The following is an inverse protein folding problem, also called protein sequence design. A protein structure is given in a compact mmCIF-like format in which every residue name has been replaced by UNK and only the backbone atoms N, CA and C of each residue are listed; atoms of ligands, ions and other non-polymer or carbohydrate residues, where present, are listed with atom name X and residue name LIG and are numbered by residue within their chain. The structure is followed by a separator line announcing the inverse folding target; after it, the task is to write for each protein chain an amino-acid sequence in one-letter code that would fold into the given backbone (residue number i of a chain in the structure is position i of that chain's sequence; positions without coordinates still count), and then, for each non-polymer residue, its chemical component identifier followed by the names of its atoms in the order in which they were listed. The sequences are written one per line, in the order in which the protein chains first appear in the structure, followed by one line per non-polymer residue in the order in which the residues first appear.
data_IF_535784004632
#
_entry.id   IF_535784004632
#
_cell.length_a   1.000
_cell.length_b   1.000
_cell.length_c   1.000
_cell.angle_alpha   90.00
_cell.angle_beta   90.00
_cell.angle_gamma   90.00
#
_symmetry.space_group_name_H-M   'P 1'
#
loop_
_entity.id
_entity.type
_entity.pdbx_description
1 polymer ?
#
# COMPACT_ATOMS: atom_id res chain seq x y z
N UNK A 1 -12.38 -1.57 -5.25
CA UNK A 1 -12.59 -2.37 -6.36
C UNK A 1 -12.97 -1.76 -7.59
N UNK A 2 -13.74 -0.70 -7.25
CA UNK A 2 -14.42 0.10 -8.75
C UNK A 2 -13.42 0.45 -9.46
N UNK A 3 -12.63 1.48 -8.54
CA UNK A 3 -11.19 2.06 -9.49
C UNK A 3 -10.59 1.12 -10.00
N UNK A 4 -10.32 -0.23 -9.51
CA UNK A 4 -9.41 -1.07 -10.05
C UNK A 4 -9.93 -1.43 -11.05
N UNK A 5 -11.50 -1.92 -10.95
CA UNK A 5 -12.03 -2.37 -12.63
C UNK A 5 -11.80 -1.68 -13.28
N UNK A 6 -12.21 0.07 -12.95
CA UNK A 6 -12.05 1.43 -14.26
C UNK A 6 -10.36 1.35 -14.77
N UNK A 7 -9.42 1.07 -14.36
CA UNK A 7 -8.32 1.14 -14.55
C UNK A 7 -7.87 -0.01 -15.71
N UNK A 8 -8.54 -1.60 -15.35
CA UNK A 8 -8.05 -2.70 -15.99
C UNK A 8 -9.10 -2.21 -17.24
N UNK A 9 -10.28 -1.77 -17.09
CA UNK A 9 -11.07 -1.75 -18.11
C UNK A 9 -10.16 -0.96 -19.01
N UNK A 10 -9.51 0.22 -19.03
CA UNK A 10 -8.55 1.32 -19.88
C UNK A 10 -7.56 0.91 -19.94
N UNK A 11 -7.07 -0.15 -19.65
CA UNK A 11 -5.97 -1.01 -20.47
C UNK A 11 -6.15 -1.78 -21.35
N UNK A 12 -5.23 -1.54 -22.45
CA UNK A 12 -5.12 -2.50 -23.62
C UNK A 12 -4.46 -3.99 -23.26
N UNK A 13 -5.00 -4.54 -24.35
CA UNK A 13 -4.08 -6.13 -24.18
C UNK A 13 -2.17 -5.84 -23.69
N UNK A 14 -1.88 -6.47 -22.60
CA UNK A 14 -0.75 -6.25 -22.61
C UNK A 14 -0.06 -5.12 -21.96
N UNK A 15 -1.26 -4.29 -21.42
CA UNK A 15 -0.48 -2.35 -20.89
C UNK A 15 -0.23 -3.04 -19.35
N UNK A 16 0.97 -2.74 -18.70
CA UNK A 16 0.60 -2.26 -17.64
C UNK A 16 -0.02 -1.35 -16.80
N UNK A 17 0.32 -2.00 -15.37
CA UNK A 17 -0.29 -0.60 -14.03
C UNK A 17 0.82 -1.24 -12.68
N UNK A 18 1.12 0.01 -12.63
CA UNK A 18 1.75 -0.03 -10.89
C UNK A 18 1.38 1.02 -10.25
N UNK A 19 0.96 0.41 -9.02
CA UNK A 19 0.58 0.29 -7.57
C UNK A 19 1.08 0.37 -6.57
N UNK A 20 1.33 1.90 -6.07
CA UNK A 20 1.96 1.84 -5.13
C UNK A 20 0.71 2.05 -3.62
N UNK A 21 0.99 0.84 -2.22
CA UNK A 21 0.29 0.95 -1.58
C UNK A 21 0.60 1.01 0.05
N UNK A 22 -0.48 1.36 0.97
CA UNK A 22 0.56 1.35 2.52
C UNK A 22 -0.31 0.24 2.68
N UNK A 23 0.44 -0.88 3.12
CA UNK A 23 0.17 -1.81 4.13
C UNK A 23 0.28 -2.24 4.98
N UNK A 24 -0.90 -2.79 6.05
CA UNK A 24 -0.47 -3.25 6.72
C UNK A 24 0.17 -4.77 7.36
N UNK A 25 1.22 -5.29 8.30
CA UNK A 25 1.64 -6.37 8.32
C UNK A 25 0.71 -7.75 9.22
N UNK A 26 0.33 -8.66 8.52
CA UNK A 26 -0.25 -9.76 9.06
C UNK A 26 -0.18 -9.71 10.39
N UNK A 27 1.04 -10.00 10.78
CA UNK A 27 1.41 -10.05 12.56
C UNK A 27 1.45 -9.33 13.24
N UNK A 28 0.38 -8.40 14.38
CA UNK A 28 0.46 -7.25 15.06
C UNK A 28 1.74 -6.92 15.74
N UNK A 29 2.81 -7.75 15.87
CA UNK A 29 3.95 -7.43 16.52
C UNK A 29 4.77 -6.47 15.54
N UNK A 30 4.47 -7.44 14.60
CA UNK A 30 5.92 -6.53 13.22
C UNK A 30 5.56 -5.51 12.35
N UNK A 31 4.31 -5.30 12.70
CA UNK A 31 3.47 -4.11 11.96
C UNK A 31 3.65 -3.02 13.03
N UNK A 32 3.91 -3.19 14.41
CA UNK A 32 3.83 -2.00 15.59
C UNK A 32 5.24 -1.78 15.75
N UNK A 33 6.52 -2.34 14.96
CA UNK A 33 7.85 -2.53 14.64
C UNK A 33 8.18 -1.89 13.79
N UNK A 34 7.05 -2.10 12.28
CA UNK A 34 7.52 -1.43 11.43
C UNK A 34 7.05 0.08 11.62
N UNK A 35 5.82 0.39 12.16
CA UNK A 35 5.23 2.10 12.32
C UNK A 35 6.01 2.41 13.11
N UNK A 36 6.44 1.90 14.28
CA UNK A 36 7.51 2.64 14.92
C UNK A 36 9.05 3.00 14.27
N UNK A 37 9.39 2.34 13.58
CA UNK A 37 10.59 2.60 12.85
C UNK A 37 10.28 3.46 11.71
N UNK A 38 9.22 3.45 11.07
CA UNK A 38 8.98 4.81 10.52
C UNK A 38 8.90 6.09 10.68
N UNK A 39 8.42 5.97 12.01
CA UNK A 39 7.86 7.01 12.77
C UNK A 39 9.17 7.83 13.20
N UNK A 40 9.86 6.45 13.63
CA UNK A 40 11.45 7.46 14.06
C UNK A 40 12.13 7.80 12.85
N UNK A 41 12.13 7.13 11.50
CA UNK A 41 12.52 7.60 10.42
C UNK A 41 12.09 9.16 10.13
N UNK A 42 10.79 9.35 10.52
CA UNK A 42 10.14 10.80 10.15
C UNK A 42 11.24 11.89 11.32
N UNK A 43 11.03 11.34 12.24
CA UNK A 43 11.52 12.27 13.46
C UNK A 43 12.86 12.69 12.94
N UNK A 44 13.62 11.23 12.51
CA UNK A 44 15.38 11.61 12.02
C UNK A 44 15.25 13.13 10.95
N UNK A 45 14.22 13.04 9.91
CA UNK A 45 13.91 13.85 8.89
C UNK A 45 13.39 15.09 8.99
N UNK A 46 13.47 15.92 10.33
CA UNK A 46 13.01 17.05 10.62
C UNK A 46 11.55 16.57 10.96
N UNK A 47 10.65 15.79 10.91
CA UNK A 47 9.30 16.00 11.49
C UNK A 47 9.22 16.07 13.00
N UNK A 48 8.37 16.95 13.75
CA UNK A 48 8.12 16.90 15.41
C UNK A 48 6.90 15.70 15.53
N UNK A 49 6.95 15.33 16.71
CA UNK A 49 5.93 14.32 17.00
C UNK A 49 4.67 14.85 17.22
N UNK A 50 4.04 16.08 17.19
CA UNK A 50 3.31 16.31 16.91
C UNK A 50 2.55 16.60 15.13
N UNK A 51 3.33 16.95 14.52
CA UNK A 51 3.04 16.74 12.91
C UNK A 51 2.94 15.43 12.69
N UNK A 52 3.89 14.38 13.21
CA UNK A 52 3.65 12.96 12.78
C UNK A 52 1.94 12.26 13.35
N UNK A 53 1.92 12.68 14.54
CA UNK A 53 -0.16 12.55 15.09
C UNK A 53 -0.78 13.15 14.67
N UNK A 54 -0.37 14.41 14.05
CA UNK A 54 -1.63 15.53 13.77
C UNK A 54 -1.99 14.33 12.31
N UNK A 55 -1.06 14.31 11.66
CA UNK A 55 -1.55 13.45 10.08
C UNK A 55 -1.64 12.10 10.03
N UNK A 56 -1.52 11.05 11.67
CA UNK A 56 -1.57 9.90 11.60
C UNK A 56 -3.16 10.16 11.97
N UNK A 57 -3.68 11.29 13.07
CA UNK A 57 -5.26 11.16 13.29
C UNK A 57 -6.43 11.65 12.06
N UNK A 58 -5.30 12.55 11.15
CA UNK A 58 -6.17 13.11 9.80
C UNK A 58 -6.64 11.98 8.81
N UNK A 59 -5.44 10.83 8.92
CA UNK A 59 -5.76 9.92 7.87
C UNK A 59 -6.50 8.59 8.72
N UNK A 60 -6.49 8.57 9.89
CA UNK A 60 -7.31 7.50 10.32
C UNK A 60 -9.01 7.53 10.17
N UNK A 61 -10.08 6.38 9.58
CA UNK A 61 -10.86 6.47 9.01
C UNK A 61 -11.11 7.14 7.96
N UNK A 62 -10.46 7.29 7.06
CA UNK A 62 -10.17 7.96 5.52
C UNK A 62 -9.50 7.07 4.54
N UNK A 63 -8.43 6.34 5.28
CA UNK A 63 -7.55 5.12 4.71
C UNK A 63 -8.03 4.00 4.82
N UNK A 64 -8.63 2.64 4.41
CA UNK A 64 -8.52 1.23 5.02
C UNK A 64 -7.29 0.71 4.33
N UNK A 65 -5.97 0.28 4.88
CA UNK A 65 -5.45 -0.46 5.04
C UNK A 65 -5.39 -1.54 4.96
N UNK A 66 -5.02 -2.58 3.69
CA UNK A 66 -5.60 -3.76 3.51
C UNK A 66 -4.21 -4.87 3.73
N UNK A 67 -3.64 -5.67 4.14
CA UNK A 67 -2.35 -6.75 4.05
C UNK A 67 -1.94 -6.95 2.63
N UNK A 68 -0.69 -7.24 2.17
CA UNK A 68 -0.33 -7.54 1.12
C UNK A 68 -0.94 -9.05 0.42
N UNK A 69 -1.33 -9.60 1.09
CA UNK A 69 -1.99 -10.78 0.43
C UNK A 69 -3.61 -10.22 -0.09
N UNK A 70 -3.93 -10.01 0.96
CA UNK A 70 -5.09 -8.80 0.36
C UNK A 70 -5.40 -8.08 -0.95
N UNK A 71 -4.00 -6.73 -0.48
CA UNK A 71 -3.77 -6.38 -2.05
C UNK A 71 -3.67 -7.13 -3.47
N UNK A 72 -2.77 -8.08 -3.35
CA UNK A 72 -2.62 -9.11 -4.34
C UNK A 72 -3.77 -9.84 -5.05
N UNK A 73 -4.26 -10.39 -3.86
CA UNK A 73 -6.38 -11.17 -3.95
C UNK A 73 -6.75 -9.81 -5.12
N UNK A 74 -6.72 -8.75 -4.03
CA UNK A 74 -7.80 -7.68 -4.87
C UNK A 74 -7.03 -7.36 -6.16
N UNK A 75 -6.14 -7.27 -6.90
CA UNK A 75 -5.86 -7.10 -8.31
C UNK A 75 -5.73 -7.99 -8.66
N UNK A 76 -5.83 -9.39 -8.73
CA UNK A 76 -6.31 -10.71 -9.44
C UNK A 76 -7.54 -10.61 -9.44
N UNK A 77 -7.91 -10.69 -8.85
CA UNK A 77 -9.69 -10.86 -8.62
C UNK A 77 -10.11 -9.94 -9.26
N UNK A 78 -9.53 -8.41 -9.95
CA UNK A 78 -9.63 -7.56 -10.85
C UNK A 78 -9.88 -8.36 -12.31
N UNK A 79 -9.04 -8.72 -12.57
CA UNK A 79 -8.39 -9.72 -13.39
C UNK A 79 -6.88 -9.69 -14.48
N UNK A 80 -6.46 -9.35 -13.19
CA UNK A 80 -4.98 -8.96 -14.05
C UNK A 80 -4.50 -10.57 -14.18
N UNK A 81 -3.45 -10.67 -15.03
CA UNK A 81 -2.78 -12.26 -15.22
C UNK A 81 -1.60 -12.34 -14.24
N UNK A 82 -1.17 -11.76 -14.17
CA UNK A 82 0.42 -11.43 -13.24
C UNK A 82 0.30 -9.95 -13.08
N UNK A 83 0.64 -10.06 -11.38
CA UNK A 83 0.59 -9.43 -10.14
C UNK A 83 1.93 -9.31 -9.44
N UNK A 84 3.19 -8.67 -9.53
CA UNK A 84 4.49 -9.32 -9.28
C UNK A 84 4.52 -8.11 -7.90
N UNK A 85 5.41 -8.14 -6.97
CA UNK A 85 5.56 -7.45 -5.95
C UNK A 85 7.21 -6.38 -6.86
N UNK A 86 7.43 -5.34 -6.96
CA UNK A 86 8.54 -4.54 -7.15
C UNK A 86 9.24 -3.99 -6.34
N UNK A 87 8.58 -3.21 -5.20
CA UNK A 87 9.48 -2.73 -4.07
C UNK A 87 8.52 -3.70 -3.04
N UNK A 88 9.65 -3.49 -1.67
CA UNK A 88 9.31 -3.70 -0.03
C UNK A 88 9.85 -2.33 0.23
N UNK A 89 9.29 -1.85 1.27
CA UNK A 89 9.91 -0.52 2.36
C UNK A 89 8.65 -0.22 3.41
N UNK A 90 9.08 -0.77 4.55
CA UNK A 90 8.43 -1.12 5.87
C UNK A 90 6.93 -1.24 5.47
N UNK A 91 6.03 0.10 5.48
CA UNK A 91 4.75 -0.58 5.18
C UNK A 91 3.76 0.01 3.48
N UNK A 92 4.83 0.43 2.91
CA UNK A 92 4.94 0.79 1.65
C UNK A 92 5.44 -0.55 0.81
N UNK A 93 4.43 -1.29 -0.37
CA UNK A 93 5.07 -1.72 -1.14
C UNK A 93 4.09 -1.66 -2.68
N UNK A 94 5.57 -1.69 -3.78
CA UNK A 94 4.32 -1.75 -4.73
C UNK A 94 4.33 -3.21 -5.64
N UNK A 95 3.74 -3.05 -6.78
CA UNK A 95 3.43 -4.19 -7.57
C UNK A 95 3.08 -3.14 -8.98
N UNK A 96 3.57 -4.34 -9.85
CA UNK A 96 3.44 -4.30 -11.28
C UNK A 96 2.26 -5.36 -11.47
N UNK A 97 1.23 -5.02 -12.09
CA UNK A 97 0.14 -5.85 -12.63
C UNK A 97 0.15 -5.91 -14.21
N UNK A 98 0.15 -6.76 -14.94
CA UNK A 98 0.14 -6.90 -16.09
C UNK A 98 -1.27 -7.34 -16.74
N UNK A 99 -2.15 -6.54 -17.34
CA UNK A 99 -3.65 -7.05 -18.50
C UNK A 99 -3.73 -7.97 -19.12
#
# INVERSE_FOLDING_TARGET
IKILSKIYESLVEGGAFILFEKEIMTDPKVNKLIVSNYIKFKQEHGFSPEEILSKQLSLEGVMINHTHAENKEMLKSTGFHHVETIMRYGEFNGYICFK
#
